data_IF_411947003840
#
_entry.id   IF_411947003840
#
_cell.length_a   1.000
_cell.length_b   1.000
_cell.length_c   1.000
_cell.angle_alpha   90.00
_cell.angle_beta   90.00
_cell.angle_gamma   90.00
#
_symmetry.space_group_name_H-M   'P 1'
#
loop_
_entity.id
_entity.type
_entity.pdbx_description
1 polymer ?
#
# COMPACT_ATOMS: atom_id res chain seq x y z
N UNK A 1 13.52 -13.21 -6.53
CA UNK A 1 14.26 -12.41 -7.98
C UNK A 1 15.08 -11.42 -6.80
N UNK A 2 16.12 -11.27 -7.07
CA UNK A 2 16.91 -9.75 -6.99
C UNK A 2 16.38 -8.56 -7.76
N UNK A 3 15.75 -8.00 -7.30
CA UNK A 3 15.11 -6.73 -7.96
C UNK A 3 16.27 -5.51 -8.72
N UNK A 4 17.17 -5.66 -9.26
CA UNK A 4 18.68 -4.58 -8.95
C UNK A 4 18.37 -3.67 -9.65
N UNK A 5 17.29 -3.12 -10.08
CA UNK A 5 16.84 -2.10 -10.48
C UNK A 5 15.94 -1.15 -10.08
N UNK A 6 15.51 -1.69 -9.15
CA UNK A 6 14.94 -1.51 -7.81
C UNK A 6 15.42 -1.11 -6.56
N UNK A 7 14.40 0.04 -5.49
CA UNK A 7 15.00 -0.25 -4.39
C UNK A 7 13.65 -0.06 -3.56
N UNK A 8 13.77 -0.98 -1.95
CA UNK A 8 12.41 -0.79 -1.30
C UNK A 8 12.96 0.38 -0.58
N UNK A 9 11.26 0.49 -0.48
CA UNK A 9 11.20 2.26 0.68
C UNK A 9 10.22 1.48 1.63
N UNK A 10 9.52 0.33 1.87
CA UNK A 10 9.18 -0.13 2.35
C UNK A 10 9.53 -0.89 3.38
N UNK A 11 9.07 -1.27 4.81
CA UNK A 11 9.42 -2.59 5.59
C UNK A 11 8.53 -3.69 6.16
N UNK A 12 8.39 -4.87 6.23
CA UNK A 12 6.96 -5.38 6.77
C UNK A 12 6.28 -4.69 7.94
N UNK A 13 7.59 -4.20 8.57
CA UNK A 13 6.52 -3.25 10.14
C UNK A 13 5.48 -2.18 9.41
N UNK A 14 6.20 -1.29 8.80
CA UNK A 14 5.74 -0.71 7.78
C UNK A 14 3.95 -0.65 7.07
N UNK A 15 3.94 -2.20 6.50
CA UNK A 15 3.29 -2.79 5.58
C UNK A 15 2.07 -3.18 6.78
N UNK A 16 2.65 -4.03 8.11
CA UNK A 16 1.54 -4.26 9.23
C UNK A 16 0.81 -3.46 9.46
N UNK A 17 1.80 -1.87 9.88
CA UNK A 17 0.87 -0.66 10.44
C UNK A 17 0.15 -0.54 9.58
N UNK A 18 -0.16 -0.35 8.29
CA UNK A 18 -1.02 -0.10 7.26
C UNK A 18 -2.11 -1.33 7.42
N UNK A 19 -1.66 -2.68 7.36
CA UNK A 19 -2.70 -3.66 7.49
C UNK A 19 -3.83 -3.39 9.15
N UNK A 20 -3.22 -3.58 9.97
CA UNK A 20 -3.75 -3.49 11.32
C UNK A 20 -4.75 -1.73 11.18
N UNK A 21 -4.44 -1.01 10.84
CA UNK A 21 -5.06 0.47 10.53
C UNK A 21 -6.21 0.36 9.83
N UNK A 22 -6.41 -0.41 8.25
CA UNK A 22 -7.45 -1.09 7.94
C UNK A 22 -7.92 -1.69 8.40
N UNK A 23 -7.57 -2.77 8.95
CA UNK A 23 -8.49 -3.85 9.52
C UNK A 23 -9.41 -3.27 10.68
N UNK A 24 -9.01 -2.27 11.49
CA UNK A 24 -10.45 -1.67 12.27
C UNK A 24 -11.01 -0.10 11.50
N UNK A 25 -10.88 -0.06 11.01
CA UNK A 25 -11.04 1.10 10.01
C UNK A 25 -12.64 0.38 9.83
N UNK A 26 -13.64 1.27 9.89
CA UNK A 26 -15.19 1.02 9.81
C UNK A 26 -15.74 1.31 8.31
N UNK A 27 -15.11 2.18 7.93
CA UNK A 27 -15.31 2.54 6.26
C UNK A 27 -14.96 1.13 5.10
N UNK A 28 -15.49 1.07 4.39
CA UNK A 28 -15.23 0.12 3.29
C UNK A 28 -14.33 0.82 2.56
N UNK A 29 -13.17 0.45 2.93
CA UNK A 29 -12.02 0.97 1.94
C UNK A 29 -11.17 0.15 0.89
N UNK A 30 -11.37 0.58 0.14
CA UNK A 30 -10.79 -0.17 -1.67
C UNK A 30 -9.58 -0.52 -1.74
N UNK A 31 -8.87 -1.42 -1.80
CA UNK A 31 -7.28 -1.94 -2.01
C UNK A 31 -7.00 -2.26 -3.15
N UNK A 32 -5.92 -2.25 -3.93
CA UNK A 32 -5.51 -3.33 -4.77
C UNK A 32 -3.78 -2.75 -4.64
N UNK A 33 -2.74 -4.10 -5.05
CA UNK A 33 -1.64 -3.96 -5.22
C UNK A 33 -1.12 -4.21 -6.21
N UNK A 34 -0.27 -4.23 -6.73
CA UNK A 34 1.03 -4.53 -8.16
C UNK A 34 1.69 -5.17 -7.27
N UNK A 35 2.20 -6.86 -7.66
CA UNK A 35 3.31 -7.46 -7.50
C UNK A 35 4.08 -7.48 -8.52
N UNK A 36 5.80 -7.46 -8.21
CA UNK A 36 7.22 -6.99 -9.17
C UNK A 36 7.67 -8.01 -9.59
N UNK A 37 6.83 -9.25 -9.10
CA UNK A 37 7.36 -10.80 -9.83
C UNK A 37 7.06 -11.22 -10.73
N UNK A 38 5.77 -11.16 -10.61
CA UNK A 38 4.93 -11.43 -11.77
C UNK A 38 4.32 -10.28 -12.81
N UNK A 39 3.93 -9.14 -12.14
CA UNK A 39 3.81 -8.24 -12.67
C UNK A 39 2.22 -7.87 -12.80
N UNK A 40 1.45 -8.76 -11.93
CA UNK A 40 0.06 -8.71 -11.93
C UNK A 40 -0.13 -7.26 -11.11
N UNK A 41 -1.49 -6.75 -11.24
CA UNK A 41 -1.96 -5.88 -10.52
C UNK A 41 -3.78 -6.55 -10.23
N UNK A 42 -3.88 -6.75 -8.88
CA UNK A 42 -5.38 -7.60 -8.42
C UNK A 42 -6.17 -6.55 -8.64
N UNK A 43 -7.33 -7.06 -8.66
CA UNK A 43 -8.51 -6.24 -8.79
C UNK A 43 -8.63 -5.74 -7.40
N UNK A 44 -9.76 -4.46 -7.38
CA UNK A 44 -9.94 -4.11 -6.55
C UNK A 44 -10.77 -4.65 -5.02
N UNK A 45 -10.10 -4.82 -4.60
CA UNK A 45 -11.11 -5.61 -3.07
C UNK A 45 -11.07 -4.28 -1.93
N UNK A 46 -11.83 -4.69 -0.80
CA UNK A 46 -12.08 -3.95 0.37
C UNK A 46 -12.35 -5.04 1.21
N UNK A 47 -11.68 -6.52 1.45
CA UNK A 47 -11.89 -7.42 2.33
C UNK A 47 -9.82 -6.91 2.58
N UNK A 48 -9.83 -6.63 4.00
CA UNK A 48 -8.13 -6.40 4.78
C UNK A 48 -7.54 -7.44 4.94
N UNK A 49 -8.49 -8.16 6.24
CA UNK A 49 -8.00 -9.57 6.84
C UNK A 49 -7.28 -10.38 6.38
N UNK A 50 -8.43 -11.00 5.41
CA UNK A 50 -8.07 -11.80 4.68
C UNK A 50 -7.25 -12.56 3.39
N UNK A 51 -7.62 -10.90 2.63
CA UNK A 51 -6.72 -11.04 0.85
C UNK A 51 -6.10 -9.72 1.02
N UNK A 52 -5.43 -8.79 1.69
CA UNK A 52 -4.45 -8.44 2.03
C UNK A 52 -3.19 -8.92 2.35
N UNK A 53 -3.07 -9.80 3.02
CA UNK A 53 -1.69 -10.70 3.89
C UNK A 53 -2.23 -12.18 3.35
N UNK A 54 -1.47 -12.65 3.44
CA UNK A 54 -1.53 -14.68 3.13
C UNK A 54 -1.56 -14.70 4.41
N UNK A 55 -2.22 -15.36 5.04
CA UNK A 55 -2.25 -16.01 6.23
C UNK A 55 -0.93 -15.88 6.78
N UNK A 56 -0.16 -15.16 8.04
CA UNK A 56 0.91 -15.83 8.37
C UNK A 56 2.08 -15.76 7.59
N UNK A 57 1.81 -15.48 6.62
CA UNK A 57 3.37 -14.97 5.72
C UNK A 57 3.75 -13.59 5.57
N UNK A 58 5.19 -13.74 6.30
CA UNK A 58 5.38 -12.58 6.20
C UNK A 58 6.04 -11.76 4.85
N UNK A 59 6.41 -13.01 3.75
CA UNK A 59 7.06 -12.80 2.55
C UNK A 59 5.88 -12.50 1.51
N UNK A 60 4.78 -11.98 2.00
CA UNK A 60 3.33 -11.53 1.48
C UNK A 60 3.72 -9.94 0.43
N UNK A 61 4.56 -9.15 1.84
CA UNK A 61 4.86 -8.29 0.81
C UNK A 61 5.85 -7.56 0.09
N UNK A 62 6.94 -8.50 0.19
CA UNK A 62 7.83 -8.88 -0.43
C UNK A 62 8.59 -8.56 -2.22
N UNK A 63 7.48 -8.09 -2.48
CA UNK A 63 7.11 -8.11 -4.33
C UNK A 63 6.21 -7.20 -4.62
N UNK A 64 5.62 -6.48 -3.44
CA UNK A 64 4.51 -5.44 -3.31
C UNK A 64 5.06 -4.18 -4.40
N UNK A 65 4.93 -3.82 -5.11
CA UNK A 65 5.53 -2.61 -6.10
C UNK A 65 5.07 -1.66 -5.36
N UNK A 66 3.64 -1.73 -5.44
CA UNK A 66 2.96 -0.46 -4.25
C UNK A 66 1.74 -0.96 -4.51
N UNK A 67 0.83 -0.27 -3.15
CA UNK A 67 -0.33 -0.55 -3.29
C UNK A 67 -1.44 0.79 -3.42
N UNK A 68 -2.49 0.88 -4.00
CA UNK A 68 -3.15 1.53 -4.02
C UNK A 68 -4.46 1.90 -3.17
N UNK A 69 -5.21 3.07 -2.76
CA UNK A 69 -6.43 3.04 -1.73
C UNK A 69 -7.30 3.77 -2.85
N UNK A 70 -8.36 3.16 -2.90
CA UNK A 70 -9.44 4.00 -3.52
C UNK A 70 -10.16 4.62 -2.56
N UNK A 71 -11.05 5.90 -2.74
CA UNK A 71 -11.36 6.66 -2.06
C UNK A 71 -12.82 7.50 -2.77
N UNK A 72 -13.78 7.72 -2.51
CA UNK A 72 -15.03 8.16 -3.02
C UNK A 72 -15.50 9.46 -2.87
N UNK A 73 -15.13 10.42 -1.53
CA UNK A 73 -15.37 11.10 -0.48
C UNK A 73 -14.47 11.97 0.27
N UNK A 74 -14.32 12.89 0.37
CA UNK A 74 -12.77 13.81 1.29
C UNK A 74 -12.77 13.52 2.41
N UNK A 75 -13.93 12.81 3.01
CA UNK A 75 -14.09 12.25 4.57
C UNK A 75 -13.12 11.46 4.26
N UNK A 76 -13.46 10.48 3.69
CA UNK A 76 -12.55 8.81 3.85
C UNK A 76 -11.17 9.23 3.20
N UNK A 77 -10.72 10.07 2.05
CA UNK A 77 -9.45 10.95 1.68
C UNK A 77 -9.12 11.44 2.88
N UNK A 78 -9.26 12.37 4.13
CA UNK A 78 -8.84 12.60 4.71
C UNK A 78 -9.04 11.70 6.22
N UNK A 79 -9.22 11.10 6.52
CA UNK A 79 -9.32 9.48 7.53
C UNK A 79 -8.00 8.79 6.82
N UNK A 80 -7.89 8.76 5.54
CA UNK A 80 -6.60 7.54 5.05
C UNK A 80 -5.42 8.60 4.93
N UNK A 81 -5.69 10.09 4.44
CA UNK A 81 -4.45 10.55 4.68
C UNK A 81 -3.84 10.96 6.71
N UNK A 82 -4.70 11.02 7.34
CA UNK A 82 -4.36 10.95 8.14
C UNK A 82 -3.30 10.14 8.83
N UNK A 83 -3.86 8.81 8.67
CA UNK A 83 -3.58 7.51 9.21
C UNK A 83 -2.08 7.19 8.07
N UNK A 84 -1.79 7.42 6.96
CA UNK A 84 -0.50 7.47 6.12
C UNK A 84 -0.01 8.38 6.51
N UNK A 85 -0.12 9.56 7.18
CA UNK A 85 0.58 10.53 8.04
C UNK A 85 1.23 10.23 8.81
N UNK A 86 0.41 9.34 9.61
CA UNK A 86 0.98 8.71 10.94
C UNK A 86 2.47 7.66 10.75
N UNK A 87 1.44 6.89 10.07
CA UNK A 87 2.28 5.75 9.59
C UNK A 87 4.03 6.38 9.02
N UNK A 88 3.76 7.31 7.96
CA UNK A 88 5.40 8.22 7.83
C UNK A 88 5.22 7.35 6.49
N UNK A 89 4.85 6.72 5.60
CA UNK A 89 4.70 6.07 3.91
C UNK A 89 5.08 6.79 2.70
N UNK A 90 5.94 5.98 1.97
CA UNK A 90 6.09 6.51 1.05
C UNK A 90 5.29 6.74 -0.26
N UNK A 91 4.52 7.50 -0.46
CA UNK A 91 3.14 7.82 -1.09
C UNK A 91 3.06 9.32 -1.47
N UNK A 92 2.36 9.20 -2.89
CA UNK A 92 1.21 10.40 -3.40
C UNK A 92 0.25 10.19 -3.11
N UNK A 93 -0.49 11.25 -3.24
CA UNK A 93 -1.77 11.47 -3.69
C UNK A 93 -2.41 11.98 -4.79
N UNK A 94 -3.80 10.88 -5.82
CA UNK A 94 -3.99 11.12 -6.98
C UNK A 94 -4.82 11.34 -6.72
N UNK A 95 -5.57 12.05 -7.79
CA UNK A 95 -7.14 12.62 -8.16
C UNK A 95 -8.41 11.59 -7.00
N UNK A 96 -8.61 10.42 -7.05
CA UNK A 96 -9.36 9.85 -6.43
C UNK A 96 -9.25 8.61 -5.26
N UNK A 97 -7.96 8.64 -5.80
CA UNK A 97 -6.36 7.52 -4.97
C UNK A 97 -5.26 7.77 -4.49
N UNK A 98 -4.92 6.79 -3.42
CA UNK A 98 -3.66 7.21 -2.80
C UNK A 98 -2.54 5.98 -3.00
N UNK A 99 -1.27 6.62 -3.48
CA UNK A 99 -0.82 4.90 -3.70
C UNK A 99 0.24 5.03 -2.98
N UNK A 100 0.91 4.41 -2.35
CA UNK A 100 1.84 3.63 -1.44
C UNK A 100 3.01 2.88 -1.96
N UNK A 101 4.30 3.19 -2.08
CA UNK A 101 5.33 2.32 -3.00
C UNK A 101 5.98 1.71 -1.93
N UNK A 102 6.02 0.23 -2.63
CA UNK A 102 7.01 -0.62 -2.06
C UNK A 102 8.22 -0.57 -2.63
N UNK A 103 8.44 -0.29 -3.59
CA UNK A 103 9.56 -0.48 -4.33
C UNK A 103 9.13 0.44 -5.21
N UNK A 104 10.52 1.53 -5.88
CA UNK A 104 10.54 2.02 -7.29
C UNK A 104 12.11 1.99 -8.05
N UNK A 105 12.27 2.50 -8.83
CA UNK A 105 13.50 2.62 -10.32
C UNK A 105 14.52 3.10 -9.29
N UNK A 106 15.67 2.75 -9.06
CA UNK A 106 16.73 3.69 -8.37
C UNK A 106 16.96 5.05 -9.02
N UNK A 107 16.98 5.85 -8.30
CA UNK A 107 17.48 7.37 -9.12
C UNK A 107 15.83 7.77 -8.72
N UNK A 108 14.77 7.26 -8.45
CA UNK A 108 13.71 8.11 -8.45
C UNK A 108 13.46 8.24 -7.16
N UNK A 109 13.12 9.71 -7.13
CA UNK A 109 12.79 10.40 -5.60
C UNK A 109 11.09 10.23 -5.01
N UNK A 110 10.96 10.08 -4.36
CA UNK A 110 9.32 9.59 -3.73
C UNK A 110 9.20 10.37 -2.33
N UNK A 111 7.78 11.34 -2.33
CA UNK A 111 7.64 12.18 -1.23
C UNK A 111 7.06 11.04 0.17
N UNK A 112 6.88 11.29 1.64
CA UNK A 112 6.44 10.26 2.00
C UNK A 112 5.36 11.80 2.46
N UNK A 113 4.07 10.61 2.42
CA UNK A 113 2.67 10.74 3.32
C UNK A 113 2.97 11.02 4.92
#
# INVERSE_FOLDING_TARGET
>A
MRFTEYQSLMNDTKWEEIWLAMTYIPELICWRTKDMETNYTCDWDAEWFNHFKIDGDKDSYKTIEWLEFKFENEEVKNRLLKILKEIHVPGEVLVNTIKIYGYVKKGTSIDYI
#
